data_IF_041739301908
#
_entry.id   IF_041739301908
#
_cell.length_a   1.000
_cell.length_b   1.000
_cell.length_c   1.000
_cell.angle_alpha   90.00
_cell.angle_beta   90.00
_cell.angle_gamma   90.00
#
_symmetry.space_group_name_H-M   'P 1'
#
loop_
_entity.id
_entity.type
_entity.pdbx_description
1 polymer ?
#
# COMPACT_ATOMS: atom_id res chain seq x y z
N UNK A 1 -35.27 11.43 19.64
CA UNK A 1 -34.68 11.35 18.18
C UNK A 1 -33.07 11.24 18.31
N UNK A 2 -32.61 9.64 18.03
CA UNK A 2 -31.31 8.74 17.69
C UNK A 2 -31.10 9.78 16.54
N UNK A 3 -29.46 10.45 16.82
CA UNK A 3 -28.68 11.09 15.76
C UNK A 3 -28.20 9.76 14.57
N UNK A 4 -28.65 10.00 12.75
CA UNK A 4 -28.21 8.97 12.39
C UNK A 4 -26.71 8.67 12.53
N UNK A 5 -26.45 7.51 13.28
CA UNK A 5 -25.03 7.13 13.14
C UNK A 5 -24.40 7.27 11.62
N UNK A 6 -23.50 8.25 11.52
CA UNK A 6 -22.54 8.30 10.12
C UNK A 6 -22.33 6.87 9.89
N UNK A 7 -22.44 5.74 8.90
CA UNK A 7 -22.04 4.93 8.46
C UNK A 7 -20.41 4.80 8.55
N UNK A 8 -19.86 4.12 9.73
CA UNK A 8 -18.27 3.88 9.44
C UNK A 8 -17.54 3.95 7.82
N UNK A 9 -16.70 4.45 7.96
CA UNK A 9 -16.01 4.68 6.94
C UNK A 9 -15.54 3.43 6.19
N UNK A 10 -15.90 2.89 5.06
CA UNK A 10 -14.86 1.75 4.65
C UNK A 10 -13.74 1.78 4.72
N UNK A 11 -12.64 1.09 4.61
CA UNK A 11 -11.35 0.69 5.18
C UNK A 11 -10.59 0.06 3.26
N UNK A 12 -10.09 0.64 2.71
CA UNK A 12 -9.03 0.20 1.29
C UNK A 12 -7.67 -0.34 1.61
N UNK A 13 -7.21 -1.88 2.09
CA UNK A 13 -5.62 -1.71 1.93
C UNK A 13 -5.01 -1.79 0.97
N UNK A 14 -4.14 -1.06 0.15
CA UNK A 14 -3.22 -1.18 -1.17
C UNK A 14 -1.79 -1.50 -0.68
N UNK A 15 -1.17 -3.05 -0.85
CA UNK A 15 -0.14 -3.57 -0.63
C UNK A 15 1.01 -2.94 -1.45
N UNK A 16 2.27 -3.21 -1.06
CA UNK A 16 3.86 -3.00 -1.34
C UNK A 16 4.09 -3.55 -2.93
N UNK A 17 5.10 -3.57 -3.12
CA UNK A 17 5.55 -3.69 -4.49
C UNK A 17 6.39 -5.46 -4.52
N UNK A 18 6.61 -5.54 -3.55
CA UNK A 18 7.12 -7.02 -3.60
C UNK A 18 6.56 -8.15 -2.46
N UNK A 19 4.97 -7.45 -2.75
CA UNK A 19 4.31 -8.41 -1.39
C UNK A 19 2.73 -8.60 -2.12
N UNK A 20 2.32 -9.50 -1.64
CA UNK A 20 0.83 -8.91 -1.95
C UNK A 20 -0.20 -8.94 -0.83
N UNK A 21 -1.93 -9.09 -1.33
CA UNK A 21 -2.92 -8.64 0.02
C UNK A 21 -2.55 -9.75 1.12
N UNK A 22 -1.82 -10.36 1.46
CA UNK A 22 -1.79 -11.21 2.50
C UNK A 22 -1.81 -10.44 3.56
N UNK A 23 0.16 -9.75 3.40
CA UNK A 23 0.43 -9.11 4.51
C UNK A 23 -0.66 -8.22 5.27
N UNK A 24 -1.57 -7.79 5.02
CA UNK A 24 -2.52 -7.05 5.30
C UNK A 24 -3.39 -7.96 6.19
N UNK A 25 -3.58 -9.38 6.52
CA UNK A 25 -4.51 -10.21 7.39
C UNK A 25 -4.39 -9.98 8.42
N UNK A 26 -3.43 -9.72 9.38
CA UNK A 26 -3.53 -8.76 10.83
C UNK A 26 -4.61 -8.13 10.50
N UNK A 27 -3.92 -6.53 10.29
CA UNK A 27 -4.74 -5.12 10.22
C UNK A 27 -6.19 -6.04 9.72
N UNK A 28 -6.21 -5.97 8.69
CA UNK A 28 -8.09 -6.51 8.04
C UNK A 28 -8.31 -6.96 9.24
N UNK A 29 -7.77 -8.13 10.07
CA UNK A 29 -8.74 -9.37 10.81
C UNK A 29 -9.25 -8.24 12.20
N UNK A 30 -8.10 -7.16 12.47
CA UNK A 30 -8.35 -6.37 13.50
C UNK A 30 -9.33 -5.14 12.95
N UNK A 31 -9.42 -4.55 12.07
CA UNK A 31 -10.21 -3.30 11.37
C UNK A 31 -11.75 -4.42 11.33
N UNK A 32 -12.01 -5.51 10.82
CA UNK A 32 -13.42 -5.96 10.71
C UNK A 32 -13.86 -6.47 12.25
N UNK A 33 -12.92 -7.11 12.97
CA UNK A 33 -13.56 -6.74 14.38
C UNK A 33 -14.04 -5.78 15.22
N UNK A 34 -13.13 -4.28 14.96
CA UNK A 34 -13.79 -3.39 14.97
C UNK A 34 -14.99 -2.44 14.48
N UNK A 35 -15.80 -3.34 13.22
CA UNK A 35 -16.99 -2.79 12.75
C UNK A 35 -16.83 -2.36 11.60
N UNK A 36 -15.29 -2.02 10.96
CA UNK A 36 -15.20 -1.85 9.61
C UNK A 36 -15.88 -2.16 8.65
N UNK A 37 -16.12 -1.71 7.60
CA UNK A 37 -16.09 -3.23 6.10
C UNK A 37 -14.28 -1.96 5.68
N UNK A 38 -13.86 -3.60 4.89
CA UNK A 38 -12.88 -3.56 4.90
C UNK A 38 -12.60 -4.40 3.55
N UNK A 39 -11.63 -3.56 2.73
CA UNK A 39 -11.74 -4.71 1.24
C UNK A 39 -10.07 -4.30 1.16
N UNK A 40 -8.71 -5.26 0.72
CA UNK A 40 -7.64 -5.92 0.21
C UNK A 40 -7.76 -5.79 -1.54
N UNK A 41 -6.77 -4.55 -2.22
CA UNK A 41 -6.49 -4.64 -2.95
C UNK A 41 -5.42 -5.61 -3.33
N UNK A 42 -5.72 -6.08 -4.76
CA UNK A 42 -4.46 -7.06 -5.28
C UNK A 42 -3.76 -6.43 -6.45
N UNK A 43 -2.90 -5.65 -6.14
CA UNK A 43 -2.09 -5.45 -7.26
C UNK A 43 -1.35 -6.12 -7.97
N UNK A 44 -1.51 -5.76 -9.49
CA UNK A 44 -0.81 -6.83 -10.98
C UNK A 44 0.35 -6.74 -10.59
N UNK A 45 0.81 -5.30 -10.16
CA UNK A 45 2.57 -5.34 -10.11
C UNK A 45 2.90 -5.11 -11.19
N UNK A 46 2.57 -4.77 -12.50
CA UNK A 46 3.12 -4.63 -14.12
C UNK A 46 3.12 -3.64 -14.46
N UNK A 47 2.14 -2.41 -13.78
CA UNK A 47 2.43 -1.22 -13.85
C UNK A 47 1.75 -0.06 -12.94
N UNK A 48 2.23 0.97 -12.96
CA UNK A 48 1.12 1.84 -12.10
C UNK A 48 -0.26 2.29 -12.45
N UNK A 49 -0.56 2.09 -13.86
CA UNK A 49 -1.77 2.20 -13.96
C UNK A 49 -2.74 1.02 -14.05
N UNK A 50 -2.29 -0.35 -14.17
CA UNK A 50 -2.55 -1.36 -13.84
C UNK A 50 -3.30 -1.61 -12.59
N UNK A 51 -2.41 -1.16 -11.58
CA UNK A 51 -2.13 -1.23 -10.45
C UNK A 51 -3.51 -0.17 -9.65
N UNK A 52 -3.83 0.87 -9.99
CA UNK A 52 -4.30 2.53 -10.24
C UNK A 52 -5.86 1.81 -10.56
N UNK A 53 -5.73 1.21 -11.53
CA UNK A 53 -6.97 0.56 -12.23
C UNK A 53 -7.65 -0.47 -11.34
N UNK A 54 -6.64 -1.79 -10.85
CA UNK A 54 -7.08 -2.46 -9.80
C UNK A 54 -7.68 -1.57 -8.62
N UNK A 55 -7.17 -0.62 -8.14
CA UNK A 55 -7.70 0.39 -6.67
C UNK A 55 -8.93 0.89 -6.94
N UNK A 56 -9.14 1.41 -8.00
CA UNK A 56 -10.21 1.90 -8.24
C UNK A 56 -11.96 1.05 -8.69
N UNK A 57 -11.32 0.03 -8.96
CA UNK A 57 -12.20 -1.36 -9.31
C UNK A 57 -12.89 -1.73 -7.64
N UNK A 58 -11.99 -1.57 -7.15
CA UNK A 58 -12.64 -1.80 -5.32
C UNK A 58 -13.22 -0.59 -4.89
N UNK A 59 -12.36 0.83 -5.43
CA UNK A 59 -13.43 1.82 -4.49
C UNK A 59 -14.95 2.11 -5.51
N UNK A 60 -14.82 1.89 -6.90
CA UNK A 60 -16.17 1.56 -7.02
C UNK A 60 -17.07 0.94 -6.24
N UNK A 61 -16.83 -0.20 -6.16
CA UNK A 61 -17.45 -1.59 -5.27
C UNK A 61 -18.31 -0.58 -3.68
N UNK A 62 -17.33 0.34 -3.01
CA UNK A 62 -17.56 0.78 -2.06
C UNK A 62 -18.86 1.49 -1.80
N UNK A 63 -19.58 1.88 -0.95
CA UNK A 63 -21.02 2.40 -0.82
C UNK A 63 -20.97 3.75 0.72
N UNK A 64 -19.69 3.59 0.94
CA UNK A 64 -19.14 4.34 2.11
C UNK A 64 -18.33 5.53 1.69
N UNK A 65 -18.32 6.36 2.40
CA UNK A 65 -16.71 7.04 2.12
C UNK A 65 -15.80 6.22 2.50
N UNK A 66 -14.25 6.30 1.78
CA UNK A 66 -13.47 5.58 1.79
C UNK A 66 -12.03 5.93 2.48
N UNK A 67 -11.59 5.36 3.39
CA UNK A 67 -10.11 5.53 4.12
C UNK A 67 -9.02 4.78 3.45
N UNK A 68 -8.58 5.25 2.19
CA UNK A 68 -7.22 4.46 1.59
C UNK A 68 -6.07 3.82 1.96
N UNK A 69 -5.13 3.18 2.08
CA UNK A 69 -4.39 3.04 2.74
C UNK A 69 -3.01 2.10 2.26
N UNK A 70 -2.25 2.91 2.13
CA UNK A 70 -1.48 2.42 1.11
C UNK A 70 0.42 1.80 2.30
N UNK A 71 1.24 0.78 1.93
CA UNK A 71 2.06 0.46 2.41
C UNK A 71 3.23 0.64 1.13
N UNK A 72 4.36 0.89 1.48
CA UNK A 72 5.62 0.64 0.44
C UNK A 72 5.25 2.23 -0.43
N UNK A 73 4.99 1.18 -1.69
CA UNK A 73 5.02 1.29 -3.11
C UNK A 73 3.52 1.59 -3.37
N UNK A 74 2.54 0.50 -2.52
CA UNK A 74 1.14 1.15 -2.18
C UNK A 74 0.77 2.54 -2.03
N UNK A 75 1.68 2.90 -1.39
CA UNK A 75 1.36 4.34 -1.29
C UNK A 75 1.67 5.24 -2.83
N UNK A 76 2.56 5.16 -3.81
CA UNK A 76 2.21 5.70 -4.94
C UNK A 76 0.81 5.33 -5.66
N UNK A 77 0.74 4.22 -5.69
CA UNK A 77 -1.00 3.81 -5.76
C UNK A 77 -2.13 4.64 -5.24
N UNK A 78 -1.91 5.23 -4.07
CA UNK A 78 -3.13 5.72 -3.12
C UNK A 78 -2.99 7.51 -3.30
N UNK A 79 -1.90 7.47 -3.65
CA UNK A 79 -1.68 9.19 -4.44
C UNK A 79 -2.37 9.62 -5.70
N UNK A 80 -2.25 8.11 -6.49
CA UNK A 80 -2.95 8.52 -8.13
C UNK A 80 -4.38 7.94 -7.38
N UNK A 81 -5.08 7.04 -7.17
CA UNK A 81 -6.29 7.18 -6.88
C UNK A 81 -7.09 7.41 -5.76
N UNK A 82 -6.25 8.14 -5.20
CA UNK A 82 -6.82 9.25 -3.65
C UNK A 82 -7.65 10.28 -4.45
N UNK A 83 -7.48 10.66 -5.79
CA UNK A 83 -8.53 11.92 -6.42
C UNK A 83 -10.12 11.19 -6.28
N UNK A 84 -10.35 10.24 -6.30
CA UNK A 84 -11.93 9.46 -6.43
C UNK A 84 -12.58 10.29 -5.55
N UNK A 85 -13.56 10.85 -5.99
CA UNK A 85 -14.61 11.82 -4.68
C UNK A 85 -15.07 10.39 -3.52
N UNK A 86 -15.02 9.68 -3.91
CA UNK A 86 -15.40 8.45 -2.48
C UNK A 86 -14.67 8.33 -1.57
N UNK A 87 -13.09 8.63 -1.81
CA UNK A 87 -12.02 9.00 -0.88
C UNK A 87 -11.76 10.17 -0.32
N UNK A 88 -12.08 9.67 1.61
CA UNK A 88 -11.92 10.94 2.14
C UNK A 88 -11.01 11.13 2.87
N UNK A 89 -9.55 9.90 2.88
CA UNK A 89 -8.18 10.36 3.15
C UNK A 89 -7.91 9.39 3.07
N UNK A 90 -6.49 9.64 3.20
CA UNK A 90 -5.14 8.51 2.36
C UNK A 90 -4.48 8.32 3.84
N UNK A 91 -3.98 7.38 4.13
CA UNK A 91 -2.98 7.08 5.13
C UNK A 91 -2.03 6.20 4.59
N UNK A 92 -0.55 6.66 4.65
CA UNK A 92 0.59 6.06 4.13
C UNK A 92 1.31 5.37 5.32
N UNK A 93 1.43 4.00 5.46
CA UNK A 93 2.36 3.17 6.01
C UNK A 93 3.37 3.39 5.64
N UNK A 94 4.77 3.20 6.28
CA UNK A 94 5.86 3.02 6.09
C UNK A 94 6.44 3.66 4.32
N UNK A 95 5.66 4.64 3.85
CA UNK A 95 4.96 4.06 2.06
C UNK A 95 5.36 5.55 1.50
N UNK A 96 6.01 5.56 -0.03
CA UNK A 96 6.21 6.43 -0.85
C UNK A 96 5.11 7.78 -1.12
N UNK A 97 5.19 8.65 -0.69
CA UNK A 97 4.52 10.19 -1.23
C UNK A 97 4.51 10.89 -1.74
N UNK A 98 4.35 10.65 -3.12
CA UNK A 98 5.00 11.25 -4.03
C UNK A 98 4.64 12.53 -4.48
N UNK A 99 4.87 13.48 -4.87
CA UNK A 99 3.85 14.69 -5.31
C UNK A 99 3.99 14.61 -6.94
N UNK A 100 3.51 15.82 -7.47
CA UNK A 100 3.13 15.56 -8.86
C UNK A 100 4.48 15.60 -9.40
N UNK A 101 4.70 14.29 -10.72
CA UNK A 101 6.12 14.27 -11.25
C UNK A 101 7.01 13.34 -10.55
N UNK A 102 6.72 13.16 -9.28
CA UNK A 102 7.49 11.99 -9.19
C UNK A 102 7.05 10.69 -9.16
N UNK A 103 8.48 9.95 -9.00
CA UNK A 103 8.63 8.86 -9.15
C UNK A 103 8.96 7.98 -7.61
N UNK A 104 9.18 6.44 -7.59
CA UNK A 104 9.89 5.94 -6.36
C UNK A 104 11.23 6.17 -6.68
N UNK A 105 11.42 5.69 -8.15
CA UNK A 105 12.98 5.97 -8.32
C UNK A 105 13.68 7.61 -8.01
N UNK A 106 12.56 8.41 -8.93
CA UNK A 106 13.40 9.88 -8.14
C UNK A 106 13.38 10.35 -6.34
N UNK A 107 12.71 9.39 -5.95
CA UNK A 107 12.25 9.64 -4.32
C UNK A 107 13.48 8.81 -3.52
N UNK A 108 14.09 7.83 -4.11
CA UNK A 108 15.28 6.73 -3.70
C UNK A 108 16.43 6.99 -4.36
N UNK A 109 16.61 8.40 -5.21
CA UNK A 109 18.07 8.53 -6.09
C UNK A 109 19.50 9.16 -5.54
N UNK A 110 18.62 10.05 -4.13
CA UNK A 110 19.82 10.65 -3.22
C UNK A 110 19.56 10.08 -1.56
N UNK A 111 19.81 8.91 -1.35
CA UNK A 111 19.21 8.63 0.06
C UNK A 111 20.34 9.52 0.61
N UNK A 112 19.88 10.24 2.27
CA UNK A 112 20.86 10.82 2.86
C UNK A 112 21.74 9.65 3.49
N UNK A 113 22.93 10.30 3.70
CA UNK A 113 24.46 9.34 4.64
C UNK A 113 23.54 8.11 5.62
N UNK A 114 24.01 6.85 5.21
CA UNK A 114 24.02 6.04 6.50
C UNK A 114 22.51 5.52 6.01
N UNK A 115 21.42 5.33 5.21
CA UNK A 115 20.46 4.83 4.66
C UNK A 115 20.55 3.54 4.51
N UNK A 116 19.69 2.68 5.09
CA UNK A 116 20.05 1.29 4.37
C UNK A 116 19.67 0.96 3.36
N UNK A 117 20.55 0.54 2.43
CA UNK A 117 20.21 -0.02 1.16
C UNK A 117 18.81 -1.04 1.26
N UNK A 118 18.17 -0.62 0.06
CA UNK A 118 17.20 -2.03 -0.09
C UNK A 118 17.46 -3.03 -0.59
N UNK A 119 17.24 -4.12 -0.22
CA UNK A 119 17.84 -5.60 -0.93
C UNK A 119 17.32 -5.49 -2.31
N UNK A 120 17.26 -4.70 -3.27
CA UNK A 120 16.56 -5.08 -4.63
C UNK A 120 17.80 -4.88 -5.58
N UNK A 121 17.50 -6.22 -6.40
CA UNK A 121 18.33 -6.77 -7.41
C UNK A 121 18.24 -5.66 -8.71
N UNK A 122 19.64 -5.56 -9.46
CA UNK A 122 19.14 -4.89 -10.81
C UNK A 122 18.39 -5.46 -11.26
N UNK A 123 17.54 -4.61 -12.78
CA UNK A 123 16.35 -5.02 -13.17
C UNK A 123 16.74 -6.28 -14.04
N UNK A 124 15.75 -7.26 -14.00
CA UNK A 124 16.17 -8.28 -15.33
C UNK A 124 14.58 -8.19 -15.93
N UNK A 125 14.62 -8.08 -17.26
CA UNK A 125 13.63 -8.25 -18.25
C UNK A 125 12.37 -7.46 -18.26
N UNK A 126 12.80 -6.21 -17.50
CA UNK A 126 11.90 -5.37 -16.93
C UNK A 126 11.02 -5.18 -15.53
N UNK A 127 11.59 -6.31 -15.14
CA UNK A 127 10.93 -6.92 -13.55
C UNK A 127 12.08 -6.50 -12.18
N UNK A 128 12.12 -5.99 -11.17
CA UNK A 128 12.62 -5.79 -10.10
C UNK A 128 12.27 -7.00 -8.57
N UNK A 129 13.46 -7.34 -8.27
CA UNK A 129 13.57 -8.66 -7.15
C UNK A 129 14.43 -8.16 -6.56
N UNK A 130 13.41 -8.98 -5.06
CA UNK A 130 14.25 -8.51 -3.62
C UNK A 130 15.17 -9.81 -3.85
N UNK A 131 16.59 -9.44 -3.14
CA UNK A 131 17.66 -10.21 -2.75
C UNK A 131 16.96 -11.43 -1.68
N UNK A 132 16.69 -12.37 -2.30
CA UNK A 132 16.35 -13.32 -0.88
C UNK A 132 17.21 -13.37 0.24
N UNK A 133 18.81 -13.32 -0.28
CA UNK A 133 19.42 -13.36 1.21
C UNK A 133 19.31 -12.37 2.46
N UNK A 134 19.59 -11.18 1.52
CA UNK A 134 18.84 -9.88 1.95
C UNK A 134 17.33 -9.61 2.95
N UNK A 135 16.38 -10.30 2.09
CA UNK A 135 15.11 -9.98 2.51
C UNK A 135 14.25 -11.57 3.78
N UNK A 136 15.21 -12.26 4.16
CA UNK A 136 15.13 -13.53 5.03
C UNK A 136 14.67 -12.57 6.26
N UNK A 137 13.89 -12.82 7.10
CA UNK A 137 13.29 -12.69 8.22
C UNK A 137 13.92 -13.86 8.85
N UNK A 138 14.99 -13.60 10.20
CA UNK A 138 15.69 -14.45 11.02
C UNK A 138 14.35 -14.80 11.72
N UNK A 139 14.21 -16.65 11.63
CA UNK A 139 12.63 -16.92 11.90
C UNK A 139 13.23 -16.89 13.68
N UNK A 140 14.15 -16.42 14.38
CA UNK A 140 14.37 -16.74 15.76
C UNK A 140 14.40 -15.28 16.42
N UNK A 141 13.61 -14.20 16.03
CA UNK A 141 13.50 -12.57 16.15
C UNK A 141 12.01 -12.11 15.80
N UNK A 142 11.48 -12.66 15.12
CA UNK A 142 10.59 -12.24 14.02
C UNK A 142 11.01 -10.46 13.54
N UNK A 143 11.91 -10.08 13.64
CA UNK A 143 12.25 -8.70 12.85
C UNK A 143 12.22 -9.15 11.13
N UNK A 144 11.56 -9.48 10.81
CA UNK A 144 11.32 -8.77 9.38
C UNK A 144 12.18 -7.16 9.33
N UNK A 145 13.10 -7.41 8.74
CA UNK A 145 14.25 -5.82 8.21
C UNK A 145 13.03 -4.92 7.47
N UNK A 146 12.44 -4.27 8.33
CA UNK A 146 11.57 -3.05 7.50
C UNK A 146 11.87 -2.47 6.18
N UNK A 147 12.01 -2.47 5.13
CA UNK A 147 11.74 -1.77 3.83
C UNK A 147 10.35 -0.73 3.98
#
# INVERSE_FOLDING_TARGET
MSSPTKAPASVVLVHGGFVDGSGWEGVYRILKKDGYDVSIVQNPTTSLEADVAATRQVLAKQTSPVILVGHSYGGVVITEAGNDPKVAGLVYVAAFAPDKGESVASLIRDPPPGSPVPPILPPQNGFLFLDAAGSACDGETRRCGGV
#
